data_IF_756975767281
#
_entry.id   IF_756975767281
#
_cell.length_a   1.000
_cell.length_b   1.000
_cell.length_c   1.000
_cell.angle_alpha   90.00
_cell.angle_beta   90.00
_cell.angle_gamma   90.00
#
_symmetry.space_group_name_H-M   'P 1'
#
loop_
_entity.id
_entity.type
_entity.pdbx_description
1 polymer ?
#
# COMPACT_ATOMS: atom_id res chain seq x y z
N UNK A 1 -32.27 19.61 18.71
CA UNK A 1 -32.48 18.84 17.64
C UNK A 1 -31.11 18.39 17.17
N UNK A 2 -31.11 17.04 17.20
CA UNK A 2 -29.86 16.58 15.95
C UNK A 2 -30.05 16.32 14.69
N UNK A 3 -29.81 17.55 14.01
CA UNK A 3 -29.97 17.53 12.69
C UNK A 3 -29.23 16.81 11.63
N UNK A 4 -29.92 15.35 11.31
CA UNK A 4 -29.37 14.58 10.04
C UNK A 4 -29.23 14.87 8.68
N UNK A 5 -28.09 14.58 7.79
CA UNK A 5 -27.53 15.19 6.94
C UNK A 5 -27.42 14.31 6.08
N UNK A 6 -27.31 14.65 4.67
CA UNK A 6 -26.97 14.12 4.02
C UNK A 6 -25.59 13.32 3.57
N UNK A 7 -25.84 11.98 3.34
CA UNK A 7 -24.63 11.49 2.93
C UNK A 7 -23.78 12.29 1.52
N UNK A 8 -22.78 12.39 1.46
CA UNK A 8 -22.05 12.86 0.08
C UNK A 8 -21.66 11.90 -0.93
N UNK A 9 -21.36 10.65 -0.70
CA UNK A 9 -21.57 9.97 -1.94
C UNK A 9 -22.63 10.01 -2.79
N UNK A 10 -22.30 9.93 -4.25
CA UNK A 10 -22.95 10.09 -5.36
C UNK A 10 -24.70 8.92 -5.24
N UNK A 11 -26.00 9.17 -5.58
CA UNK A 11 -26.26 8.26 -5.35
C UNK A 11 -27.10 8.19 -4.00
N UNK A 12 -26.08 8.27 -3.09
CA UNK A 12 -26.99 7.52 -1.61
C UNK A 12 -27.72 8.27 -1.04
N UNK A 13 -29.27 8.13 -0.77
CA UNK A 13 -30.07 8.49 -0.17
C UNK A 13 -29.89 8.68 1.15
N UNK A 14 -28.98 7.81 2.26
CA UNK A 14 -29.78 7.67 3.14
C UNK A 14 -28.44 8.62 4.08
N UNK A 15 -28.57 8.85 5.81
CA UNK A 15 -28.62 10.58 5.98
C UNK A 15 -27.52 9.65 7.20
N UNK A 16 -26.82 10.69 7.77
CA UNK A 16 -25.58 10.22 8.86
C UNK A 16 -25.84 11.70 10.01
N UNK A 17 -25.24 11.47 11.05
CA UNK A 17 -25.05 12.42 12.28
C UNK A 17 -23.63 12.34 12.60
N UNK A 18 -22.68 11.81 12.00
CA UNK A 18 -21.04 11.57 12.52
C UNK A 18 -20.50 12.81 12.05
N UNK A 19 -19.29 12.89 11.50
CA UNK A 19 -18.47 14.40 11.02
C UNK A 19 -18.14 13.97 9.90
N UNK A 20 -17.96 12.70 9.55
CA UNK A 20 -17.08 12.48 8.35
C UNK A 20 -17.71 13.00 6.96
N UNK A 21 -18.74 12.86 7.14
CA UNK A 21 -19.96 13.61 5.95
C UNK A 21 -20.52 12.24 4.91
N UNK A 22 -20.25 11.45 5.31
CA UNK A 22 -21.12 9.82 4.78
C UNK A 22 -21.78 8.87 6.05
N UNK A 23 -22.73 8.40 5.42
CA UNK A 23 -23.57 7.58 6.53
C UNK A 23 -22.72 6.27 6.77
N UNK A 24 -23.07 5.20 7.69
CA UNK A 24 -22.33 4.91 8.21
C UNK A 24 -21.22 3.66 7.12
N UNK A 25 -22.07 2.99 6.60
CA UNK A 25 -21.91 1.87 5.29
C UNK A 25 -20.97 2.63 4.79
N UNK A 26 -21.44 4.08 3.75
CA UNK A 26 -20.64 4.35 3.36
C UNK A 26 -19.18 5.65 3.68
N UNK A 27 -18.78 5.36 4.74
CA UNK A 27 -18.23 6.08 5.60
C UNK A 27 -17.16 4.70 5.79
N UNK A 28 -17.83 3.52 5.87
CA UNK A 28 -16.77 2.04 5.88
C UNK A 28 -15.97 1.92 4.50
N UNK A 29 -16.79 1.90 3.21
CA UNK A 29 -16.13 2.33 1.64
C UNK A 29 -15.10 3.62 1.75
N UNK A 30 -15.80 4.47 2.15
CA UNK A 30 -14.94 5.79 1.74
C UNK A 30 -13.75 5.69 2.85
N UNK A 31 -13.41 4.81 4.04
CA UNK A 31 -12.15 4.69 4.98
C UNK A 31 -11.40 3.72 3.91
N UNK A 32 -11.64 2.89 3.32
CA UNK A 32 -11.26 1.66 2.68
C UNK A 32 -10.56 2.54 1.38
N UNK A 33 -11.24 2.96 1.02
CA UNK A 33 -11.10 3.63 -0.49
C UNK A 33 -10.30 4.65 -0.28
N UNK A 34 -10.35 5.79 0.62
CA UNK A 34 -9.70 6.52 0.79
C UNK A 34 -8.16 6.15 0.75
N UNK A 35 -8.09 5.54 2.39
CA UNK A 35 -6.61 4.92 2.46
C UNK A 35 -6.12 3.85 1.10
N UNK A 36 -6.70 3.22 0.29
CA UNK A 36 -6.00 2.55 -0.53
C UNK A 36 -5.63 3.22 -1.53
N UNK A 37 -6.50 4.69 -1.66
CA UNK A 37 -6.26 6.09 -2.59
C UNK A 37 -5.06 7.22 -2.38
N UNK A 38 -4.96 7.40 -1.27
CA UNK A 38 -3.44 8.90 -0.87
C UNK A 38 -2.28 8.44 -1.20
N UNK A 39 -2.06 7.19 -2.14
CA UNK A 39 -0.70 6.64 -2.34
C UNK A 39 -0.84 6.16 -3.69
N UNK A 40 -1.96 6.14 -5.02
CA UNK A 40 -1.85 5.94 -6.00
C UNK A 40 -2.34 6.79 -6.73
N UNK A 41 -1.55 7.92 -7.99
CA UNK A 41 -1.99 8.69 -8.92
C UNK A 41 -2.48 9.30 -8.94
N UNK A 42 -2.40 10.91 -8.57
CA UNK A 42 -3.07 12.46 -8.51
C UNK A 42 -3.95 12.32 -10.47
N UNK A 43 -4.23 11.40 -10.88
CA UNK A 43 -4.33 11.36 -12.60
C UNK A 43 -5.08 12.45 -13.08
N UNK A 44 -4.09 13.39 -13.85
CA UNK A 44 -5.12 14.23 -14.60
C UNK A 44 -3.57 13.82 -15.66
N UNK A 45 -3.98 14.21 -16.65
CA UNK A 45 -3.31 13.90 -18.17
C UNK A 45 -1.91 14.26 -18.72
N UNK A 46 -0.86 14.88 -17.71
CA UNK A 46 0.16 15.27 -17.90
C UNK A 46 1.43 14.60 -17.21
N UNK A 47 2.14 13.61 -17.76
CA UNK A 47 3.47 13.39 -17.34
C UNK A 47 3.61 13.08 -15.42
N UNK A 48 2.90 12.35 -15.16
CA UNK A 48 2.95 12.10 -13.40
C UNK A 48 4.66 11.57 -12.79
N UNK A 49 5.04 12.90 -12.97
CA UNK A 49 6.35 12.14 -12.04
C UNK A 49 6.59 11.41 -10.92
N UNK A 50 6.95 9.98 -11.23
CA UNK A 50 7.26 9.12 -9.86
C UNK A 50 7.27 9.80 -9.04
N UNK A 51 6.82 9.52 -7.70
CA UNK A 51 7.24 10.13 -6.31
C UNK A 51 8.59 9.59 -5.77
N UNK A 52 9.10 10.79 -5.23
CA UNK A 52 10.83 10.58 -4.48
C UNK A 52 10.67 9.14 -4.20
N UNK A 53 11.80 8.88 -4.09
CA UNK A 53 12.41 8.10 -3.06
C UNK A 53 11.50 8.48 -1.38
N UNK A 54 12.27 9.24 -0.75
CA UNK A 54 11.25 9.73 0.49
C UNK A 54 9.76 9.30 0.54
N UNK A 55 9.18 9.66 -0.64
CA UNK A 55 7.40 9.64 -1.23
C UNK A 55 7.19 8.20 -0.92
N UNK A 56 7.85 7.37 -2.00
CA UNK A 56 7.79 5.50 -1.48
C UNK A 56 8.24 4.98 -0.71
N UNK A 57 8.28 5.83 0.81
CA UNK A 57 8.96 4.92 1.63
C UNK A 57 10.10 4.68 2.41
N UNK A 58 11.52 4.97 1.24
CA UNK A 58 12.65 5.52 1.13
C UNK A 58 13.69 6.60 1.98
N UNK A 59 13.07 6.90 3.10
CA UNK A 59 13.34 7.91 4.00
C UNK A 59 14.79 7.49 4.30
N UNK A 60 15.19 9.02 5.29
CA UNK A 60 16.19 8.70 6.53
C UNK A 60 16.24 7.24 7.37
N UNK A 61 14.82 6.91 7.80
CA UNK A 61 14.72 5.73 8.90
C UNK A 61 14.98 4.62 8.12
N UNK A 62 14.43 4.26 6.66
CA UNK A 62 14.87 3.01 6.40
C UNK A 62 16.14 3.16 6.06
N UNK A 63 16.67 4.56 5.28
CA UNK A 63 18.33 3.96 5.07
C UNK A 63 19.27 3.17 6.44
N UNK A 64 19.27 4.85 7.55
CA UNK A 64 19.39 3.79 8.88
C UNK A 64 19.16 2.36 8.79
N UNK A 65 17.89 1.76 9.01
CA UNK A 65 17.32 0.49 9.02
C UNK A 65 18.06 -0.28 8.73
N UNK A 66 17.71 -0.42 6.92
CA UNK A 66 18.94 -1.25 6.11
C UNK A 66 20.25 -1.10 5.78
N UNK A 67 20.96 -0.16 6.27
CA UNK A 67 22.34 0.20 6.83
C UNK A 67 22.74 -1.12 7.84
N UNK A 68 21.94 -1.26 9.21
CA UNK A 68 22.19 -2.34 10.42
C UNK A 68 21.79 -3.12 10.01
N UNK A 69 20.55 -3.74 9.44
CA UNK A 69 19.91 -4.92 8.72
C UNK A 69 21.15 -5.88 7.83
N UNK A 70 21.57 -4.76 7.10
CA UNK A 70 22.81 -5.58 6.37
C UNK A 70 24.01 -5.69 6.46
N UNK A 71 24.68 -5.08 8.20
CA UNK A 71 25.39 -5.32 8.60
C UNK A 71 25.48 -6.74 9.65
N UNK A 72 24.15 -7.03 9.88
CA UNK A 72 23.89 -7.85 10.89
C UNK A 72 23.53 -9.24 9.83
N UNK A 73 23.30 -9.16 8.71
CA UNK A 73 22.85 -9.96 7.52
C UNK A 73 23.44 -10.20 6.17
N UNK A 74 25.02 -10.22 6.57
CA UNK A 74 25.78 -9.90 5.49
C UNK A 74 25.82 -11.19 3.93
N UNK A 75 24.98 -12.15 4.11
CA UNK A 75 24.92 -13.14 2.72
C UNK A 75 23.56 -13.39 2.52
N UNK A 76 23.62 -13.36 1.04
CA UNK A 76 22.26 -13.58 -0.25
C UNK A 76 21.26 -14.35 0.75
N UNK A 77 20.24 -14.69 1.00
CA UNK A 77 19.20 -15.16 1.25
C UNK A 77 19.02 -16.35 0.14
N UNK A 78 19.16 -16.32 -0.99
CA UNK A 78 18.54 -16.61 -2.09
C UNK A 78 20.12 -17.18 -2.64
N UNK A 79 21.38 -16.71 -2.29
CA UNK A 79 22.76 -17.49 -2.79
C UNK A 79 24.03 -17.52 -2.15
N UNK A 80 23.87 -17.13 -1.13
CA UNK A 80 25.13 -17.22 -0.37
C UNK A 80 26.06 -15.58 -0.25
N UNK A 81 26.38 -15.71 -1.84
CA UNK A 81 27.19 -14.58 -2.08
C UNK A 81 26.93 -12.94 -1.20
N UNK A 82 28.07 -11.96 -0.90
CA UNK A 82 27.53 -10.93 -0.71
C UNK A 82 26.13 -10.25 -0.24
N UNK A 83 24.99 -10.27 0.78
CA UNK A 83 24.80 -8.70 0.63
C UNK A 83 24.69 -7.12 0.23
N UNK A 84 23.33 -6.83 -0.70
CA UNK A 84 24.33 -5.59 -0.61
C UNK A 84 22.81 -4.62 -1.08
N UNK A 85 21.76 -5.73 -0.74
CA UNK A 85 20.47 -4.69 -1.07
C UNK A 85 19.53 -5.64 0.74
N UNK A 86 18.90 -4.46 1.08
CA UNK A 86 17.78 -4.67 2.11
C UNK A 86 16.73 -4.82 1.24
N UNK A 87 15.73 -5.91 0.74
CA UNK A 87 15.01 -6.41 0.36
C UNK A 87 13.68 -6.78 1.14
N UNK A 88 12.43 -6.45 0.54
CA UNK A 88 11.17 -6.70 1.40
C UNK A 88 11.05 -8.08 1.03
N UNK A 89 10.78 -8.94 1.91
CA UNK A 89 10.54 -10.14 2.24
C UNK A 89 8.95 -11.29 2.08
N UNK A 90 8.49 -10.78 2.85
CA UNK A 90 6.74 -10.98 3.01
C UNK A 90 5.87 -10.47 1.75
N UNK A 91 5.99 -9.11 1.55
CA UNK A 91 5.73 -8.39 0.52
C UNK A 91 6.45 -7.59 -0.51
N UNK A 92 5.74 -6.62 -1.18
CA UNK A 92 6.49 -5.95 -1.82
C UNK A 92 6.61 -4.57 -1.21
N UNK A 93 7.46 -4.38 -1.34
CA UNK A 93 7.34 -2.62 -1.08
C UNK A 93 6.67 -1.89 -1.55
N UNK A 94 5.94 -1.74 -2.38
CA UNK A 94 4.87 -1.24 -3.24
C UNK A 94 3.05 -1.43 -2.55
N UNK A 95 3.10 -3.13 -1.87
CA UNK A 95 2.51 -3.26 -1.42
C UNK A 95 2.76 -3.11 0.34
N UNK A 96 3.21 -2.70 0.99
CA UNK A 96 3.62 -2.66 1.88
C UNK A 96 3.35 -0.65 2.27
N UNK A 97 3.43 0.07 1.33
CA UNK A 97 3.36 1.22 1.52
C UNK A 97 1.78 1.74 0.92
N UNK A 98 0.88 0.86 0.24
CA UNK A 98 -0.39 0.92 0.19
C UNK A 98 -0.92 0.45 1.11
N UNK A 99 -0.88 -0.73 1.68
CA UNK A 99 -1.73 -1.19 2.78
C UNK A 99 -1.24 -0.23 4.43
N UNK A 100 -0.34 0.28 4.69
CA UNK A 100 0.60 1.02 5.74
C UNK A 100 0.46 2.85 5.39
N UNK A 101 0.75 3.15 4.11
CA UNK A 101 1.68 4.05 4.38
C UNK A 101 2.85 4.38 4.44
N UNK A 102 3.65 3.39 5.01
CA UNK A 102 5.26 3.82 4.94
C UNK A 102 5.57 2.32 4.90
N UNK A 103 7.06 1.60 5.69
CA UNK A 103 7.47 0.60 5.53
C UNK A 103 7.41 0.65 6.78
N UNK A 104 7.06 -1.16 7.23
CA UNK A 104 7.39 -1.55 8.57
C UNK A 104 8.83 -2.17 9.18
N UNK A 105 9.34 -1.45 9.89
CA UNK A 105 10.67 -1.40 9.87
C UNK A 105 11.22 -2.53 10.85
N UNK A 106 10.38 -3.85 10.80
CA UNK A 106 10.75 -5.24 11.57
C UNK A 106 11.95 -5.97 10.50
N UNK A 107 12.53 -6.88 11.16
CA UNK A 107 13.73 -7.46 10.41
C UNK A 107 13.21 -8.30 9.81
N UNK A 108 12.15 -9.01 10.37
CA UNK A 108 11.50 -10.29 10.05
C UNK A 108 10.84 -10.11 8.67
N UNK A 109 10.54 -9.01 8.69
CA UNK A 109 9.75 -8.27 7.10
C UNK A 109 10.33 -8.23 6.06
N UNK A 110 11.86 -8.25 6.02
CA UNK A 110 13.03 -8.50 5.10
C UNK A 110 14.05 -9.22 4.98
N UNK A 111 14.52 -9.39 3.71
CA UNK A 111 15.53 -10.30 3.18
C UNK A 111 16.99 -9.60 3.20
N UNK A 112 18.23 -10.09 3.11
CA UNK A 112 19.61 -9.72 2.41
C UNK A 112 19.68 -10.55 1.01
N UNK A 113 19.86 -9.49 0.35
CA UNK A 113 19.83 -10.30 -1.15
C UNK A 113 21.68 -9.03 -1.91
N UNK A 114 22.17 -10.45 -3.15
CA UNK A 114 22.95 -9.92 -3.73
C UNK A 114 21.63 -8.95 -4.90
N UNK A 115 22.60 -8.13 -5.58
CA UNK A 115 21.91 -7.30 -7.17
C UNK A 115 21.11 -8.25 -7.80
N UNK A 116 22.13 -9.04 -8.13
CA UNK A 116 21.71 -10.07 -9.19
C UNK A 116 20.11 -11.12 -8.63
N UNK A 117 19.86 -11.26 -7.68
CA UNK A 117 18.79 -12.16 -6.78
C UNK A 117 17.64 -11.13 -6.37
N UNK A 118 18.21 -9.79 -6.18
CA UNK A 118 16.99 -8.44 -5.92
C UNK A 118 16.28 -8.64 -7.23
N UNK A 119 17.28 -8.30 -8.81
CA UNK A 119 16.48 -7.92 -9.91
C UNK A 119 15.78 -9.09 -10.28
N UNK A 120 15.69 -10.29 -10.07
CA UNK A 120 15.34 -11.69 -10.27
C UNK A 120 13.85 -11.70 -9.75
N UNK A 121 14.57 -11.57 -8.41
CA UNK A 121 12.68 -11.75 -7.81
C UNK A 121 12.17 -10.56 -8.40
N UNK A 122 12.30 -9.13 -8.13
CA UNK A 122 11.69 -7.81 -8.56
C UNK A 122 10.99 -8.42 -10.28
N UNK A 123 11.82 -8.92 -10.95
CA UNK A 123 11.37 -9.58 -12.08
C UNK A 123 10.00 -10.63 -12.14
N UNK A 124 10.12 -11.60 -11.06
CA UNK A 124 9.67 -12.75 -11.62
C UNK A 124 8.57 -12.78 -10.18
N UNK A 125 9.03 -12.92 -9.07
CA UNK A 125 8.15 -13.63 -7.65
C UNK A 125 7.12 -12.02 -7.03
N UNK A 126 7.81 -10.97 -7.61
CA UNK A 126 7.51 -9.55 -7.14
C UNK A 126 6.52 -9.21 -7.81
N UNK A 127 6.23 -9.06 -9.47
CA UNK A 127 5.81 -8.83 -10.59
C UNK A 127 4.58 -9.81 -10.13
N UNK A 128 4.64 -11.06 -10.04
CA UNK A 128 3.38 -12.44 -9.77
C UNK A 128 2.46 -11.57 -8.40
N UNK A 129 3.39 -11.47 -7.09
CA UNK A 129 2.47 -10.93 -6.10
C UNK A 129 1.90 -9.47 -6.38
N UNK A 130 2.56 -8.19 -6.85
CA UNK A 130 2.12 -7.24 -7.38
C UNK A 130 0.86 -6.98 -7.99
N UNK A 131 0.65 -8.45 -8.95
CA UNK A 131 -1.01 -8.08 -9.54
C UNK A 131 -1.57 -9.19 -8.71
N UNK A 132 -1.02 -10.72 -8.18
CA UNK A 132 -1.95 -10.96 -7.46
C UNK A 132 -3.25 -10.40 -6.32
N UNK A 133 -2.28 -9.38 -5.51
CA UNK A 133 -2.54 -8.07 -4.67
C UNK A 133 -3.37 -7.45 -5.73
N UNK A 134 -3.32 -6.93 -6.24
CA UNK A 134 -4.21 -5.91 -7.11
C UNK A 134 -5.42 -6.27 -7.67
N UNK A 135 -5.46 -7.55 -7.82
CA UNK A 135 -6.37 -8.46 -8.58
C UNK A 135 -7.61 -8.70 -7.07
N UNK A 136 -6.66 -9.24 -5.97
CA UNK A 136 -7.24 -9.01 -4.91
C UNK A 136 -8.20 -7.93 -4.22
N UNK A 137 -7.49 -7.50 -4.17
CA UNK A 137 -7.93 -5.81 -3.80
C UNK A 137 -8.88 -5.19 -4.92
N UNK A 138 -8.80 -5.09 -6.25
CA UNK A 138 -9.89 -5.02 -6.92
C UNK A 138 -11.16 -6.03 -6.64
N UNK A 139 -11.18 -7.32 -6.19
CA UNK A 139 -12.05 -8.39 -6.09
C UNK A 139 -13.07 -7.42 -4.83
N UNK A 140 -12.16 -7.28 -3.27
CA UNK A 140 -12.44 -6.80 -1.91
C UNK A 140 -13.14 -5.29 -2.61
N UNK A 141 -12.81 -4.45 -3.44
CA UNK A 141 -13.71 -3.34 -3.36
C UNK A 141 -14.96 -3.56 -3.98
N UNK A 142 -14.94 -4.54 -4.98
CA UNK A 142 -16.58 -4.94 -5.84
C UNK A 142 -17.43 -5.42 -4.26
N UNK A 143 -16.85 -6.09 -3.41
CA UNK A 143 -17.58 -6.65 -2.09
C UNK A 143 -17.72 -5.84 -1.41
N UNK A 144 -17.65 -4.53 -1.56
CA UNK A 144 -17.73 -3.44 -0.16
C UNK A 144 -18.99 -3.26 -0.71
N UNK A 145 -19.93 -2.74 0.47
CA UNK A 145 -21.58 -2.34 -0.08
C UNK A 145 -21.44 -0.99 -0.63
N UNK A 146 -22.77 -0.92 -1.64
CA UNK A 146 -22.80 0.08 -2.55
C UNK A 146 -23.99 0.75 -1.53
N UNK A 147 -23.92 1.79 -1.19
CA UNK A 147 -25.31 2.73 -0.73
C UNK A 147 -26.41 3.30 -1.71
N UNK A 148 -27.22 2.70 -1.51
CA UNK A 148 -28.39 3.33 -2.56
C UNK A 148 -28.45 2.55 -3.65
N UNK A 149 -27.95 1.09 -3.61
CA UNK A 149 -28.19 0.33 -4.74
C UNK A 149 -29.48 -0.33 -4.47
N UNK A 150 -29.63 -0.86 -2.91
CA UNK A 150 -30.85 -1.27 -2.71
C UNK A 150 -32.47 0.05 -2.17
N UNK A 151 -32.82 0.21 -3.18
CA UNK A 151 -33.90 1.38 -3.39
C UNK A 151 -34.09 2.20 -4.61
#
# INVERSE_FOLDING_TARGET
MLHRKSCKTPGCKNLHLNRSGYCDECQSRHQAQYRYRKIITSGTEMEEKRPSASERGYDHQWHVFAKRFLLSHPKCAICGRPATVCDHKSMTARQMIDMYGHFILDESMYQPLCQRCNICKGRNADKVSDRNYADAKAEFLKGLPECGKDG
#
